data_IF_425877510692
#
_entry.id   IF_425877510692
#
_cell.length_a   1.000
_cell.length_b   1.000
_cell.length_c   1.000
_cell.angle_alpha   90.00
_cell.angle_beta   90.00
_cell.angle_gamma   90.00
#
_symmetry.space_group_name_H-M   'P 1'
#
loop_
_entity.id
_entity.type
_entity.pdbx_description
1 polymer ?
#
# COMPACT_ATOMS: atom_id res chain seq x y z
N UNK A 1 30.14 5.27 -32.96
CA UNK A 1 30.66 4.39 -31.77
C UNK A 1 30.93 5.74 -30.79
N UNK A 2 30.03 5.98 -30.17
CA UNK A 2 30.56 7.16 -29.30
C UNK A 2 30.58 6.14 -27.79
N UNK A 3 31.44 6.78 -27.20
CA UNK A 3 32.16 6.27 -25.69
C UNK A 3 31.58 6.65 -24.77
N UNK A 4 31.35 6.34 -23.72
CA UNK A 4 30.48 6.58 -22.47
C UNK A 4 31.69 7.58 -22.18
N UNK A 5 30.98 9.38 -21.38
CA UNK A 5 31.82 9.71 -21.04
C UNK A 5 30.98 10.10 -19.70
N UNK A 6 31.47 10.33 -18.49
CA UNK A 6 31.15 10.71 -17.44
C UNK A 6 29.61 11.54 -17.05
N UNK A 7 28.85 10.77 -16.72
CA UNK A 7 27.87 11.71 -15.39
C UNK A 7 28.23 11.42 -13.91
N UNK A 8 29.11 12.40 -14.06
CA UNK A 8 29.42 13.10 -12.62
C UNK A 8 27.92 12.28 -11.62
N UNK A 9 28.04 11.86 -10.55
CA UNK A 9 26.89 11.90 -9.64
C UNK A 9 26.30 13.07 -9.35
N UNK A 10 25.39 13.35 -9.95
CA UNK A 10 24.51 14.37 -9.44
C UNK A 10 24.35 14.50 -8.53
N UNK A 11 23.70 14.63 -7.49
CA UNK A 11 23.36 14.35 -5.67
C UNK A 11 21.42 14.53 -6.09
N UNK A 12 20.69 13.17 -5.44
CA UNK A 12 19.61 13.12 -5.99
C UNK A 12 18.39 14.23 -5.40
N UNK A 13 18.82 15.42 -4.43
CA UNK A 13 18.50 16.60 -4.26
C UNK A 13 18.77 17.30 -5.36
N UNK A 14 19.37 17.60 -6.20
CA UNK A 14 19.24 18.20 -7.14
C UNK A 14 18.59 17.86 -8.71
N UNK A 15 18.31 16.49 -8.49
CA UNK A 15 16.76 15.91 -9.39
C UNK A 15 15.78 16.10 -8.59
N UNK A 16 15.10 16.01 -7.41
CA UNK A 16 13.85 16.38 -6.68
C UNK A 16 13.35 18.09 -6.90
N UNK A 17 14.56 18.96 -7.18
CA UNK A 17 14.12 20.14 -7.45
C UNK A 17 13.73 20.41 -9.26
N UNK A 18 14.30 19.57 -9.76
CA UNK A 18 13.81 19.68 -11.20
C UNK A 18 12.87 19.00 -11.63
N UNK A 19 12.09 18.21 -11.21
CA UNK A 19 11.20 17.09 -11.34
C UNK A 19 10.01 17.89 -11.10
N UNK A 20 10.11 19.15 -9.80
CA UNK A 20 8.79 19.86 -9.40
C UNK A 20 8.74 21.14 -10.82
N UNK A 21 9.62 21.24 -11.53
CA UNK A 21 10.20 22.71 -12.20
C UNK A 21 9.75 22.22 -13.90
N UNK A 22 9.96 21.07 -14.32
CA UNK A 22 9.74 21.08 -15.38
C UNK A 22 9.15 19.35 -16.28
N UNK A 23 8.22 18.93 -15.34
CA UNK A 23 7.75 18.01 -16.09
C UNK A 23 8.04 16.62 -16.71
N UNK A 24 8.96 16.59 -16.44
CA UNK A 24 10.00 15.28 -17.06
C UNK A 24 9.55 13.97 -16.74
N UNK A 25 8.93 13.19 -17.89
CA UNK A 25 9.25 11.87 -17.67
C UNK A 25 10.17 10.90 -17.09
N UNK A 26 10.74 10.89 -16.11
CA UNK A 26 11.21 10.13 -15.38
C UNK A 26 10.91 8.72 -14.10
N UNK A 27 9.99 8.01 -15.14
CA UNK A 27 9.44 6.62 -14.21
C UNK A 27 10.98 6.11 -13.55
N UNK A 28 11.43 6.10 -12.11
CA UNK A 28 11.78 5.87 -11.05
C UNK A 28 11.63 3.89 -11.38
N UNK A 29 12.18 3.27 -12.40
CA UNK A 29 11.62 1.79 -12.64
C UNK A 29 11.94 1.17 -11.32
N UNK A 30 13.24 1.44 -10.95
CA UNK A 30 14.27 0.63 -9.70
C UNK A 30 14.64 1.33 -9.04
N UNK A 31 14.06 2.25 -7.67
CA UNK A 31 15.09 2.79 -6.87
C UNK A 31 15.72 1.98 -5.81
N UNK A 32 16.49 0.64 -5.75
CA UNK A 32 17.19 0.35 -4.95
C UNK A 32 18.52 0.23 -4.95
N UNK A 33 19.34 1.57 -4.88
CA UNK A 33 20.47 2.54 -4.79
C UNK A 33 19.78 3.78 -3.85
N UNK A 34 18.90 4.27 -2.96
CA UNK A 34 18.55 5.04 -2.65
C UNK A 34 19.37 4.57 -1.14
N UNK A 35 19.82 5.58 -0.79
CA UNK A 35 20.02 5.89 0.72
C UNK A 35 19.55 6.87 1.42
N UNK A 36 17.90 7.34 0.60
CA UNK A 36 17.26 8.10 1.70
C UNK A 36 15.75 7.65 1.25
N UNK A 37 14.82 8.14 1.75
CA UNK A 37 13.56 7.78 1.82
C UNK A 37 12.95 8.33 0.19
N UNK A 38 12.01 7.56 -0.47
CA UNK A 38 11.42 7.69 -1.88
C UNK A 38 9.76 8.25 -1.58
N UNK A 39 10.08 9.45 -2.62
CA UNK A 39 9.25 9.99 -2.87
C UNK A 39 8.28 9.37 -3.97
N UNK A 40 7.45 8.45 -4.71
CA UNK A 40 6.96 8.32 -5.86
C UNK A 40 5.64 8.96 -6.13
N UNK A 41 5.63 9.92 -6.72
CA UNK A 41 3.75 10.11 -7.82
C UNK A 41 4.84 9.67 -8.93
N UNK A 42 3.36 8.60 -9.23
CA UNK A 42 3.09 8.52 -10.86
C UNK A 42 2.15 9.47 -11.63
N UNK A 43 2.91 9.75 -12.90
CA UNK A 43 2.45 10.31 -13.79
C UNK A 43 1.53 9.53 -14.54
N UNK A 44 0.20 10.57 -15.17
CA UNK A 44 -0.75 9.18 -16.08
C UNK A 44 0.21 9.02 -17.01
N UNK A 45 0.82 7.53 -17.36
CA UNK A 45 1.40 6.86 -18.54
C UNK A 45 1.34 5.21 -18.11
N UNK A 46 2.04 4.51 -18.97
CA UNK A 46 1.63 3.14 -18.73
C UNK A 46 2.52 1.91 -17.92
N UNK A 47 2.86 2.80 -17.12
CA UNK A 47 3.60 2.28 -15.75
C UNK A 47 2.93 1.53 -14.30
N UNK A 48 2.07 0.69 -14.54
CA UNK A 48 1.58 0.22 -13.53
C UNK A 48 1.83 -0.60 -12.23
N UNK A 49 3.41 -0.73 -12.24
CA UNK A 49 4.02 -1.23 -10.91
C UNK A 49 5.40 -0.22 -10.80
N UNK A 50 4.96 -0.11 -9.24
CA UNK A 50 5.87 0.66 -8.52
C UNK A 50 6.37 0.03 -7.28
N UNK A 51 7.54 -0.38 -7.22
CA UNK A 51 8.36 -0.82 -6.32
C UNK A 51 9.48 0.19 -5.56
N UNK A 52 8.90 0.36 -4.03
CA UNK A 52 9.41 1.04 -3.62
C UNK A 52 10.93 0.68 -3.14
N UNK A 53 11.74 0.89 -1.68
CA UNK A 53 13.20 0.26 -1.40
C UNK A 53 13.30 -0.27 -0.13
N UNK A 54 14.09 -0.60 0.59
CA UNK A 54 14.44 -1.25 1.75
C UNK A 54 13.99 -0.35 3.28
N UNK A 55 13.79 0.83 2.80
CA UNK A 55 13.36 1.62 3.52
C UNK A 55 11.90 2.23 3.53
N UNK A 56 11.79 2.73 4.60
CA UNK A 56 10.64 4.24 4.92
C UNK A 56 10.12 4.76 3.48
N UNK A 57 9.30 4.30 2.72
CA UNK A 57 8.60 4.78 1.44
C UNK A 57 7.71 5.86 1.73
N UNK A 58 7.41 6.98 0.79
CA UNK A 58 5.47 7.21 0.41
C UNK A 58 5.74 7.26 -1.25
N UNK A 59 4.88 6.16 -1.43
CA UNK A 59 4.50 5.63 -2.71
C UNK A 59 3.00 6.10 -3.47
N UNK A 60 2.83 7.06 -4.19
CA UNK A 60 1.73 7.41 -4.54
C UNK A 60 1.38 7.10 -6.12
N UNK A 61 0.29 6.30 -5.57
CA UNK A 61 -0.54 5.65 -7.67
C UNK A 61 -0.90 7.21 -8.75
N UNK A 62 -1.38 6.49 -9.63
CA UNK A 62 -2.28 7.59 -10.40
C UNK A 62 -3.85 7.42 -10.93
N UNK A 63 -4.40 7.56 -12.02
CA UNK A 63 -5.66 7.29 -11.52
C UNK A 63 -6.48 5.89 -12.45
N UNK A 64 -5.35 4.94 -12.84
CA UNK A 64 -5.43 3.73 -13.61
C UNK A 64 -5.12 2.59 -12.39
N UNK A 65 -5.11 1.42 -12.40
CA UNK A 65 -5.27 0.01 -11.74
C UNK A 65 -3.51 0.12 -11.56
N UNK A 66 -3.15 0.30 -10.51
CA UNK A 66 -1.68 0.28 -10.05
C UNK A 66 -1.28 -1.18 -9.21
N UNK A 67 -0.02 -1.49 -9.90
CA UNK A 67 0.45 -2.70 -8.30
C UNK A 67 1.56 -1.38 -7.59
N UNK A 68 1.49 -1.61 -6.11
CA UNK A 68 2.54 -0.87 -5.47
C UNK A 68 3.06 -1.60 -4.57
N UNK A 69 4.67 -1.88 -4.51
CA UNK A 69 5.14 -2.22 -3.56
C UNK A 69 6.37 -1.92 -2.71
N UNK A 70 6.04 -1.73 -1.51
CA UNK A 70 6.89 -1.18 -0.57
C UNK A 70 8.27 -1.34 -0.03
N UNK A 71 8.49 -2.86 -0.17
CA UNK A 71 9.70 -3.72 0.08
C UNK A 71 9.78 -4.06 1.77
N UNK A 72 10.61 -3.32 2.17
CA UNK A 72 10.87 -3.18 3.85
C UNK A 72 11.13 -2.21 4.32
N UNK A 73 10.57 -2.30 5.68
CA UNK A 73 10.45 -0.99 6.45
C UNK A 73 8.70 -0.44 6.55
N UNK A 74 8.72 0.63 7.11
CA UNK A 74 7.50 0.99 7.74
C UNK A 74 7.09 2.58 6.57
N UNK A 75 6.10 1.69 5.44
CA UNK A 75 5.66 2.62 4.05
C UNK A 75 4.21 3.19 4.38
N UNK A 76 4.24 4.00 3.51
CA UNK A 76 2.90 4.83 2.84
C UNK A 76 3.00 4.60 2.13
N UNK A 77 1.63 3.73 1.46
CA UNK A 77 1.24 3.31 -0.25
C UNK A 77 -0.08 3.90 -0.45
N UNK A 78 -0.34 4.55 -1.59
CA UNK A 78 -1.46 5.33 -2.06
C UNK A 78 -2.05 4.74 -3.58
N UNK A 79 -2.70 4.48 -3.40
CA UNK A 79 -3.22 3.66 -5.06
C UNK A 79 -4.18 4.60 -5.59
N UNK A 80 -5.20 5.27 -5.09
CA UNK A 80 -5.50 7.05 -5.71
C UNK A 80 -7.04 6.74 -6.18
N UNK A 81 -7.01 6.30 -7.56
CA UNK A 81 -7.69 5.59 -8.70
C UNK A 81 -7.97 4.49 -9.09
N UNK A 82 -8.57 3.51 -9.73
CA UNK A 82 -9.19 2.51 -10.31
C UNK A 82 -8.61 1.13 -9.02
N UNK A 83 -8.29 0.20 -9.95
CA UNK A 83 -8.58 -1.03 -9.07
C UNK A 83 -7.26 -1.44 -8.76
N UNK A 84 -6.57 -1.00 -7.76
CA UNK A 84 -5.38 -0.92 -7.53
C UNK A 84 -4.49 -2.58 -6.65
N UNK A 85 -3.82 -2.88 -6.81
CA UNK A 85 -3.18 -3.99 -5.89
C UNK A 85 -1.65 -3.27 -5.26
N UNK A 86 -1.94 -3.41 -3.44
CA UNK A 86 -0.83 -2.56 -2.67
C UNK A 86 -0.57 -3.94 -1.93
N UNK A 87 1.10 -3.76 -1.88
CA UNK A 87 1.81 -4.49 -1.02
C UNK A 87 2.47 -3.95 -0.18
N UNK A 88 2.67 -4.03 1.66
CA UNK A 88 3.55 -3.28 2.17
C UNK A 88 4.72 -3.89 2.74
N UNK A 89 4.49 -5.20 2.48
CA UNK A 89 5.82 -6.35 2.81
C UNK A 89 6.27 -6.21 4.10
N UNK A 90 7.79 -6.77 4.59
CA UNK A 90 7.82 -6.35 6.41
C UNK A 90 8.31 -4.76 6.89
N UNK A 91 7.57 -4.44 7.85
CA UNK A 91 7.18 -3.40 7.61
C UNK A 91 5.84 -2.72 8.64
N UNK A 92 5.94 -1.66 9.15
CA UNK A 92 4.67 -0.86 10.02
C UNK A 92 3.82 -0.22 8.81
N UNK A 93 3.07 -0.28 7.89
CA UNK A 93 3.02 0.00 7.11
C UNK A 93 1.47 0.83 6.92
N UNK A 94 1.37 1.94 5.78
CA UNK A 94 -0.10 2.54 5.81
C UNK A 94 -0.71 2.61 4.34
N UNK A 95 -1.51 1.43 4.01
CA UNK A 95 -2.37 1.08 2.81
C UNK A 95 -3.50 1.93 2.70
N UNK A 96 -3.88 2.76 1.23
CA UNK A 96 -4.77 3.30 1.58
C UNK A 96 -5.22 3.46 0.19
N UNK A 97 -6.39 2.41 -0.45
CA UNK A 97 -6.82 1.97 -1.77
C UNK A 97 -7.46 3.14 -2.32
N UNK A 98 -8.08 4.12 -2.08
CA UNK A 98 -8.92 4.72 -1.98
C UNK A 98 -10.34 4.72 -2.69
N UNK A 99 -10.28 5.03 -4.42
CA UNK A 99 -11.34 4.94 -4.81
C UNK A 99 -10.88 3.94 -6.35
N UNK A 100 -11.98 2.68 -6.14
CA UNK A 100 -11.93 1.63 -6.78
C UNK A 100 -12.05 0.46 -6.18
N UNK A 101 -11.95 -1.06 -6.54
CA UNK A 101 -11.74 -2.49 -6.17
C UNK A 101 -10.46 -2.48 -6.01
N UNK A 102 -9.95 -2.49 -4.63
CA UNK A 102 -8.71 -2.64 -4.23
C UNK A 102 -8.52 -3.71 -3.75
N UNK A 103 -7.17 -4.14 -3.77
CA UNK A 103 -6.77 -5.37 -2.41
C UNK A 103 -5.41 -4.93 -2.07
N UNK A 104 -5.63 -4.82 -0.58
CA UNK A 104 -4.54 -4.48 0.16
C UNK A 104 -3.37 -5.49 0.54
N UNK A 105 -2.44 -5.77 1.04
CA UNK A 105 -2.06 -6.74 1.71
C UNK A 105 -0.43 -6.20 2.66
N UNK A 106 -1.14 -5.81 4.16
CA UNK A 106 -0.04 -5.22 4.53
C UNK A 106 1.43 -6.51 4.95
N UNK A 107 1.09 -7.54 4.90
CA UNK A 107 2.08 -8.61 4.75
C UNK A 107 2.82 -8.79 6.65
N UNK A 108 3.57 -8.37 6.99
CA UNK A 108 4.42 -8.33 8.28
C UNK A 108 4.62 -7.48 9.43
N UNK A 109 4.07 -7.44 9.97
CA UNK A 109 4.07 -6.06 11.22
C UNK A 109 2.97 -5.38 11.40
N UNK A 110 2.74 -4.48 12.27
CA UNK A 110 1.62 -3.71 12.95
C UNK A 110 1.11 -2.83 12.00
N UNK A 111 0.03 -3.37 10.57
CA UNK A 111 -0.36 -2.38 9.63
C UNK A 111 -1.50 -1.57 9.68
N UNK A 112 -1.84 -0.59 8.64
CA UNK A 112 -2.76 0.07 8.81
C UNK A 112 -3.42 -0.04 7.67
N UNK A 113 -4.47 -0.65 7.29
CA UNK A 113 -4.82 -0.65 6.10
C UNK A 113 -6.50 0.33 5.91
N UNK A 114 -6.63 0.94 4.91
CA UNK A 114 -7.84 1.57 4.32
C UNK A 114 -8.34 1.10 3.11
N UNK A 115 -9.57 0.87 2.94
CA UNK A 115 -9.97 -0.28 1.33
C UNK A 115 -10.40 1.56 0.66
N UNK A 116 -11.55 2.08 1.28
CA UNK A 116 -11.96 3.02 0.64
C UNK A 116 -13.38 3.41 0.20
N UNK A 117 -13.45 3.35 -1.13
CA UNK A 117 -14.76 2.95 -1.50
C UNK A 117 -14.76 1.67 -2.89
N UNK A 118 -15.95 1.04 -2.89
CA UNK A 118 -15.74 0.41 -3.89
C UNK A 118 -16.02 -1.16 -3.07
N UNK A 119 -15.72 -2.38 -3.47
CA UNK A 119 -16.01 -3.58 -3.06
C UNK A 119 -14.47 -3.93 -2.37
N UNK A 120 -13.08 -4.01 -1.70
CA UNK A 120 -11.84 -4.46 -1.12
C UNK A 120 -11.82 -5.44 -0.68
N UNK A 121 -10.72 -6.15 -1.01
CA UNK A 121 -9.94 -7.12 -0.33
C UNK A 121 -8.71 -6.92 0.33
N UNK A 122 -8.99 -7.31 2.05
CA UNK A 122 -7.66 -6.74 2.82
C UNK A 122 -7.19 -7.50 3.54
N UNK A 123 -6.25 -7.90 3.06
CA UNK A 123 -4.95 -8.85 4.66
C UNK A 123 -3.97 -8.33 5.60
N UNK A 124 -4.35 -8.14 6.32
CA UNK A 124 -3.42 -7.78 7.46
C UNK A 124 -1.86 -8.12 7.56
N UNK A 125 -2.01 -9.86 7.72
CA UNK A 125 -1.12 -10.64 7.94
C UNK A 125 -0.56 -10.90 8.95
N UNK A 126 0.52 -10.83 9.36
CA UNK A 126 1.56 -11.14 10.67
C UNK A 126 1.54 -9.31 11.39
N UNK A 127 0.75 -9.48 12.89
CA UNK A 127 0.94 -8.14 13.30
C UNK A 127 -0.09 -8.38 14.15
N UNK A 128 -0.02 -6.51 14.63
CA UNK A 128 -1.49 -5.97 15.50
C UNK A 128 -2.38 -5.44 14.43
N UNK A 129 -3.05 -5.72 13.61
CA UNK A 129 -3.36 -4.86 12.30
C UNK A 129 -4.55 -3.93 12.73
N UNK A 130 -4.55 -2.92 11.82
CA UNK A 130 -5.91 -2.15 11.44
C UNK A 130 -6.67 -2.07 10.37
N UNK A 131 -7.46 -2.83 10.33
CA UNK A 131 -8.00 -2.73 8.95
C UNK A 131 -9.61 -1.75 9.04
N UNK A 132 -9.53 -1.15 8.16
CA UNK A 132 -10.77 -0.01 7.65
C UNK A 132 -11.38 -0.47 5.97
N UNK A 133 -12.62 -0.47 6.64
CA UNK A 133 -13.58 -1.01 5.13
C UNK A 133 -14.01 0.12 3.87
N UNK A 134 -14.31 1.29 5.07
CA UNK A 134 -14.55 2.21 4.64
C UNK A 134 -15.94 2.37 4.08
N UNK A 135 -16.08 2.34 2.77
CA UNK A 135 -17.32 2.33 2.23
C UNK A 135 -17.48 1.11 1.19
N UNK A 136 -18.32 0.24 0.60
CA UNK A 136 -18.13 -0.97 0.43
C UNK A 136 -18.73 -2.37 1.05
N UNK A 137 -18.77 -2.96 -0.15
CA UNK A 137 -19.00 -4.48 0.44
C UNK A 137 -17.72 -4.96 0.77
N UNK A 138 -17.13 -5.04 1.98
CA UNK A 138 -15.62 -5.69 2.01
C UNK A 138 -15.47 -6.75 2.04
N UNK A 139 -14.00 -7.82 2.26
CA UNK A 139 -13.59 -8.75 2.97
C UNK A 139 -12.16 -8.47 3.46
N UNK A 140 -12.35 -8.66 4.86
CA UNK A 140 -11.16 -8.55 5.84
C UNK A 140 -10.69 -9.72 6.33
N UNK A 141 -9.19 -9.97 6.35
CA UNK A 141 -8.37 -10.99 7.17
C UNK A 141 -7.32 -10.11 7.58
N UNK A 142 -7.44 -10.62 9.30
CA UNK A 142 -6.78 -10.06 9.96
C UNK A 142 -5.10 -10.55 9.77
N UNK A 143 -5.42 -12.09 9.98
CA UNK A 143 -3.87 -13.15 10.03
C UNK A 143 -3.14 -12.81 11.31
N UNK A 144 -2.19 -13.68 11.36
CA UNK A 144 -1.70 -14.00 12.58
C UNK A 144 -1.72 -12.66 13.61
N UNK A 145 -2.03 -12.54 15.29
CA UNK A 145 -2.09 -11.59 15.65
C UNK A 145 -3.39 -10.65 16.30
N UNK A 146 -3.25 -9.84 17.50
CA UNK A 146 -4.71 -8.97 17.98
C UNK A 146 -4.83 -7.99 16.74
N UNK A 147 -5.98 -8.00 16.15
CA UNK A 147 -6.35 -7.22 15.43
C UNK A 147 -7.48 -6.64 15.51
N UNK A 148 -7.87 -5.23 14.64
CA UNK A 148 -8.77 -4.43 14.72
C UNK A 148 -9.47 -4.38 13.43
N UNK A 149 -11.19 -4.52 13.47
CA UNK A 149 -11.50 -4.34 12.63
C UNK A 149 -12.24 -3.55 12.30
N UNK A 150 -12.40 -2.48 11.26
CA UNK A 150 -13.55 -1.52 11.41
C UNK A 150 -14.44 -1.64 9.93
N UNK A 151 -15.53 -2.02 9.97
CA UNK A 151 -16.15 -2.78 8.47
C UNK A 151 -17.01 -1.21 7.64
N UNK A 152 -16.77 -0.04 7.93
CA UNK A 152 -17.47 0.70 7.53
C UNK A 152 -18.84 0.55 7.41
N UNK A 153 -19.12 1.08 6.24
CA UNK A 153 -20.65 1.35 5.56
C UNK A 153 -21.02 0.09 4.27
N UNK A 154 -21.67 -0.67 4.32
CA UNK A 154 -22.21 -1.82 3.22
C UNK A 154 -22.05 -2.85 4.30
N UNK A 155 -22.05 -4.63 3.40
CA UNK A 155 -21.98 -5.87 3.69
C UNK A 155 -20.60 -5.80 4.05
N UNK A 156 -19.72 -6.26 4.74
CA UNK A 156 -18.95 -6.80 5.19
C UNK A 156 -18.51 -8.28 5.96
N UNK A 157 -17.36 -8.72 5.52
CA UNK A 157 -17.30 -10.10 6.09
C UNK A 157 -15.56 -10.09 6.10
N UNK A 158 -15.79 -10.32 7.69
CA UNK A 158 -14.04 -11.04 8.26
C UNK A 158 -14.35 -12.23 8.34
N UNK A 159 -13.15 -12.88 7.44
CA UNK A 159 -12.84 -14.43 6.94
C UNK A 159 -12.16 -15.35 8.30
N UNK A 160 -11.45 -14.58 8.73
CA UNK A 160 -11.05 -15.19 9.88
C UNK A 160 -10.61 -14.84 11.66
N UNK A 161 -11.93 -14.23 11.89
CA UNK A 161 -12.05 -13.86 13.29
C UNK A 161 -11.56 -14.60 14.32
N UNK A 162 -10.63 -14.31 15.20
CA UNK A 162 -10.01 -15.40 15.84
C UNK A 162 -10.12 -14.51 17.60
N UNK A 163 -10.86 -15.31 18.28
CA UNK A 163 -11.36 -14.67 19.60
C UNK A 163 -9.92 -14.77 20.42
N UNK A 164 -9.11 -15.78 20.39
CA UNK A 164 -8.36 -16.14 20.89
C UNK A 164 -7.03 -14.81 20.93
N UNK A 165 -6.80 -14.35 20.04
CA UNK A 165 -5.67 -13.78 19.69
C UNK A 165 -6.08 -12.06 19.87
N UNK A 166 -7.71 -11.95 20.37
CA UNK A 166 -8.04 -11.08 20.96
C UNK A 166 -8.66 -9.62 19.91
N UNK A 167 -8.75 -10.39 18.65
CA UNK A 167 -9.25 -9.83 17.41
C UNK A 167 -10.82 -8.96 17.78
N UNK A 168 -10.88 -7.71 17.56
CA UNK A 168 -11.91 -6.87 17.58
C UNK A 168 -12.90 -6.07 16.25
N UNK A 169 -13.86 -6.25 16.31
CA UNK A 169 -14.34 -5.59 15.41
C UNK A 169 -15.85 -5.00 15.66
N UNK A 170 -15.75 -3.87 14.68
CA UNK A 170 -16.77 -2.62 14.47
C UNK A 170 -17.67 -2.21 13.36
N UNK A 171 -18.86 -1.69 14.05
CA UNK A 171 -19.76 -1.39 12.75
C UNK A 171 -20.43 -2.68 11.90
N UNK A 172 -20.55 -3.24 11.99
CA UNK A 172 -21.82 -4.60 11.64
C UNK A 172 -20.96 -5.46 10.92
N UNK A 173 -19.66 -5.74 11.00
CA UNK A 173 -19.31 -6.72 10.47
C UNK A 173 -19.39 -8.30 10.49
N UNK A 174 -20.08 -8.65 9.63
CA UNK A 174 -20.36 -10.13 9.36
C UNK A 174 -19.23 -10.93 9.77
N UNK A 175 -19.01 -11.62 11.15
CA UNK A 175 -18.10 -12.60 11.46
C UNK A 175 -17.90 -14.34 11.01
N UNK A 176 -16.90 -14.56 10.37
CA UNK A 176 -16.98 -15.83 10.08
C UNK A 176 -16.00 -16.54 10.52
N UNK A 177 -16.33 -17.69 12.19
CA UNK A 177 -15.47 -17.67 13.26
C UNK A 177 -15.59 -19.16 12.22
N UNK A 178 -13.67 -19.13 12.47
CA UNK A 178 -13.18 -20.19 12.33
C UNK A 178 -13.13 -21.08 13.34
N UNK A 179 -13.25 -21.87 13.61
CA UNK A 179 -13.15 -23.24 14.80
C UNK A 179 -11.56 -23.47 14.97
N UNK A 180 -10.87 -23.14 15.20
CA UNK A 180 -9.42 -23.44 15.23
C UNK A 180 -9.04 -23.93 16.82
#
# INVERSE_FOLDING_TARGET
MFTFSLLSIISINVIFLLVISFGIDFAITHAQESRENLIVVSEPGNYNITDGTDRSDIIVGNSMTNVIVGEESDDVLMGRQGNDELHGNPGNDILLGNLGADILFGNDGDDVLFGGAEEDYMNGGKGNDRLYGDLGDDVLEGGPGADYFDCGEGYDVIIDFRTQEKDVAQNNCEEIRTNV
#
